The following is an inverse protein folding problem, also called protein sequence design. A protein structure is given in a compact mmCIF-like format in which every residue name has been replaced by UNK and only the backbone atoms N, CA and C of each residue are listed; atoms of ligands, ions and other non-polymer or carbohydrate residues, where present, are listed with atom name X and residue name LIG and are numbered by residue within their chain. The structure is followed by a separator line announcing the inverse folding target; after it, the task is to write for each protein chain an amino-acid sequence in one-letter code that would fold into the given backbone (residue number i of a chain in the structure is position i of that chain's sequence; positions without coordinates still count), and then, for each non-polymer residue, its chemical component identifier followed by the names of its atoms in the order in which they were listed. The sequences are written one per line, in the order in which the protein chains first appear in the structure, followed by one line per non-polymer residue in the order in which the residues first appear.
data_IF_766364183593
#
_entry.id   IF_766364183593
#
_cell.length_a   1.000
_cell.length_b   1.000
_cell.length_c   1.000
_cell.angle_alpha   90.00
_cell.angle_beta   90.00
_cell.angle_gamma   90.00
#
_symmetry.space_group_name_H-M   'P 1'
#
loop_
_entity.id
_entity.type
_entity.pdbx_description
1 polymer ?
#
# COMPACT_ATOMS: atom_id res chain seq x y z
N UNK A 1 -0.83 -24.20 22.89
CA UNK A 1 -1.51 -23.11 24.27
C UNK A 1 -0.07 -21.60 24.73
N UNK A 2 0.33 -21.47 23.15
CA UNK A 2 1.93 -20.00 23.64
C UNK A 2 1.95 -19.40 22.45
N UNK A 3 0.74 -19.24 21.20
CA UNK A 3 1.25 -18.45 20.24
C UNK A 3 0.11 -17.06 20.74
N UNK A 4 -0.71 -16.26 22.10
CA UNK A 4 -1.32 -15.51 22.06
C UNK A 4 -0.33 -14.28 22.48
N UNK A 5 0.84 -14.61 22.95
CA UNK A 5 1.95 -13.48 23.32
C UNK A 5 2.58 -12.57 22.70
N UNK A 6 2.91 -13.72 21.47
CA UNK A 6 3.87 -12.38 20.30
C UNK A 6 2.87 -11.15 19.95
N UNK A 7 1.75 -11.20 19.07
CA UNK A 7 1.28 -10.52 18.78
C UNK A 7 0.53 -9.30 19.41
N UNK A 8 0.56 -9.82 20.70
CA UNK A 8 0.29 -8.83 21.53
C UNK A 8 1.32 -7.58 22.25
N UNK A 9 2.71 -8.20 22.19
CA UNK A 9 3.93 -7.95 22.17
C UNK A 9 4.38 -7.12 21.51
N UNK A 10 4.27 -7.15 20.32
CA UNK A 10 4.48 -6.44 18.81
C UNK A 10 3.20 -5.69 19.18
N UNK A 11 1.89 -5.43 19.26
CA UNK A 11 0.89 -4.40 19.53
C UNK A 11 1.32 -3.72 20.60
N UNK A 12 1.81 -3.70 21.83
CA UNK A 12 2.09 -2.73 22.93
C UNK A 12 3.27 -2.20 22.08
N UNK A 13 4.12 -2.26 21.65
CA UNK A 13 5.67 -1.44 21.17
C UNK A 13 5.06 -0.25 20.01
N UNK A 14 3.97 -0.36 19.69
CA UNK A 14 3.31 0.57 18.55
C UNK A 14 2.23 1.50 19.24
N UNK A 15 1.91 1.15 20.39
CA UNK A 15 1.08 2.17 20.82
C UNK A 15 1.25 3.68 21.99
N UNK A 16 1.77 4.54 21.52
CA UNK A 16 1.96 5.74 21.64
C UNK A 16 0.79 5.69 22.61
N UNK A 17 1.88 6.21 24.23
CA UNK A 17 0.71 7.04 25.39
C UNK A 17 0.04 8.14 24.81
N UNK A 18 -1.01 7.92 25.59
CA UNK A 18 -2.01 9.28 24.43
C UNK A 18 -2.02 10.54 24.88
N UNK A 19 -0.61 10.84 25.84
CA UNK A 19 -0.14 12.22 26.85
C UNK A 19 0.74 12.48 25.71
N UNK A 20 1.39 12.55 24.92
CA UNK A 20 2.53 13.29 24.14
C UNK A 20 2.37 13.50 22.72
N UNK A 21 1.39 13.68 22.24
CA UNK A 21 1.49 14.36 20.79
C UNK A 21 1.84 15.44 20.71
N UNK A 22 3.00 15.91 20.63
CA UNK A 22 3.80 17.33 20.09
C UNK A 22 3.31 17.36 18.65
N UNK A 23 2.41 18.11 18.72
CA UNK A 23 2.89 18.90 16.88
C UNK A 23 3.93 19.04 16.34
N UNK A 24 4.58 18.57 15.60
CA UNK A 24 6.17 18.67 14.99
C UNK A 24 5.86 20.29 14.99
N UNK A 25 7.08 21.05 14.98
CA UNK A 25 7.13 22.60 14.86
C UNK A 25 7.14 22.88 13.56
N UNK A 26 6.48 23.87 13.07
CA UNK A 26 6.30 24.22 11.72
C UNK A 26 7.29 24.69 10.72
N UNK A 27 8.75 24.90 12.10
CA UNK A 27 10.00 25.33 11.39
C UNK A 27 11.02 24.91 11.14
N UNK A 28 10.50 22.96 11.31
CA UNK A 28 11.86 22.45 10.75
C UNK A 28 11.23 21.62 9.69
N UNK A 29 10.20 21.98 8.84
CA UNK A 29 9.53 21.32 7.44
C UNK A 29 10.16 21.98 6.05
N UNK A 30 10.75 21.84 5.29
CA UNK A 30 11.30 21.79 4.38
C UNK A 30 10.09 21.70 2.82
N UNK A 31 9.47 21.78 1.60
CA UNK A 31 8.96 21.51 0.90
C UNK A 31 9.97 21.06 0.20
N UNK A 32 9.38 19.71 -0.42
CA UNK A 32 10.14 18.73 -1.17
C UNK A 32 10.07 19.34 -2.79
N UNK A 33 8.17 19.55 -2.87
CA UNK A 33 7.60 20.75 -4.05
C UNK A 33 6.67 20.87 -3.65
N UNK A 34 6.39 22.72 -4.01
CA UNK A 34 5.39 23.38 -3.24
C UNK A 34 3.86 22.62 -3.60
N UNK A 35 3.18 22.78 -2.73
CA UNK A 35 1.71 21.78 -3.40
C UNK A 35 1.61 23.01 -3.89
N UNK A 36 1.32 22.51 -5.40
CA UNK A 36 0.31 23.06 -6.53
C UNK A 36 -1.01 22.95 -6.10
N UNK A 37 -1.90 23.78 -6.57
CA UNK A 37 -3.84 23.39 -5.96
C UNK A 37 -3.77 21.96 -6.68
N UNK A 38 -4.59 21.41 -5.87
CA UNK A 38 -4.95 19.87 -6.26
C UNK A 38 -4.14 18.47 -6.10
N UNK A 39 -3.35 18.64 -4.59
CA UNK A 39 -2.56 17.33 -4.31
C UNK A 39 -3.71 16.61 -4.21
N UNK A 40 -3.52 15.04 -4.54
CA UNK A 40 -4.48 14.11 -3.53
C UNK A 40 -3.80 13.77 -2.87
N UNK A 41 -2.35 13.18 -2.45
CA UNK A 41 -1.53 12.85 -1.40
C UNK A 41 -0.81 13.77 -1.24
N UNK A 42 -0.22 13.52 0.32
CA UNK A 42 0.89 14.24 0.41
C UNK A 42 1.97 13.17 1.43
N UNK A 43 3.41 13.15 1.04
CA UNK A 43 3.87 12.56 1.58
C UNK A 43 5.07 13.42 2.30
N UNK A 44 5.03 13.01 3.57
CA UNK A 44 6.00 13.36 4.76
C UNK A 44 6.78 12.51 4.54
N UNK A 45 8.35 13.31 3.85
CA UNK A 45 9.78 12.55 4.19
C UNK A 45 10.42 12.50 5.60
N UNK A 46 10.23 11.77 6.23
CA UNK A 46 11.14 12.37 7.78
C UNK A 46 12.74 11.29 7.13
N UNK A 47 13.53 12.82 7.57
CA UNK A 47 14.68 12.35 6.81
C UNK A 47 15.73 13.64 7.25
N UNK A 48 17.30 13.33 6.87
CA UNK A 48 18.43 14.77 7.19
C UNK A 48 18.01 15.52 6.16
N UNK A 49 18.16 16.99 6.28
CA UNK A 49 18.55 18.09 5.32
C UNK A 49 18.78 17.42 3.71
N UNK A 50 20.21 16.62 4.14
CA UNK A 50 20.35 16.43 2.68
C UNK A 50 20.06 15.55 1.71
N UNK A 51 18.63 14.67 2.46
CA UNK A 51 18.11 13.88 1.46
C UNK A 51 16.54 14.53 0.64
N UNK A 52 16.98 15.75 0.52
CA UNK A 52 16.02 16.99 -0.05
C UNK A 52 16.06 16.79 -1.32
N UNK A 53 16.88 16.68 -2.12
CA UNK A 53 17.37 16.22 -3.87
C UNK A 53 16.79 14.70 -3.72
N UNK A 54 17.17 13.70 -2.76
CA UNK A 54 16.32 12.50 -3.06
C UNK A 54 15.26 12.15 -2.83
N UNK A 55 14.66 13.18 -2.45
CA UNK A 55 13.37 13.08 -1.53
C UNK A 55 12.52 13.35 -3.06
N UNK A 56 13.04 14.78 -3.86
CA UNK A 56 12.34 15.39 -4.92
C UNK A 56 12.80 14.26 -6.27
N UNK A 57 13.99 13.95 -6.43
CA UNK A 57 13.74 13.10 -7.26
C UNK A 57 13.25 11.82 -7.45
N UNK A 58 12.51 10.96 -5.87
CA UNK A 58 11.72 10.29 -5.53
C UNK A 58 10.70 10.10 -6.23
N UNK A 59 9.80 12.02 -5.43
CA UNK A 59 8.60 12.45 -6.28
C UNK A 59 7.95 12.28 -7.45
N UNK A 60 9.05 12.89 -8.18
CA UNK A 60 8.95 13.12 -9.51
C UNK A 60 9.30 11.55 -10.19
N UNK A 61 9.90 10.79 -9.87
CA UNK A 61 9.24 9.02 -10.47
C UNK A 61 8.31 8.55 -9.94
N UNK A 62 7.65 8.99 -8.63
CA UNK A 62 6.27 8.61 -8.31
C UNK A 62 5.36 9.26 -8.74
N UNK A 63 5.34 10.22 -9.42
CA UNK A 63 4.23 11.21 -10.22
C UNK A 63 4.59 10.65 -11.47
N UNK A 64 5.15 10.27 -11.87
CA UNK A 64 5.67 9.66 -13.73
C UNK A 64 4.90 8.01 -13.52
N UNK A 65 5.34 7.16 -12.31
CA UNK A 65 4.34 6.26 -12.43
C UNK A 65 3.06 6.35 -11.85
N UNK A 66 2.57 6.82 -11.47
CA UNK A 66 1.27 7.77 -11.20
C UNK A 66 0.74 8.26 -11.98
N UNK A 67 1.13 8.52 -13.26
CA UNK A 67 0.60 8.95 -13.99
C UNK A 67 -0.31 8.29 -15.50
N UNK A 68 -0.82 8.32 -15.46
CA UNK A 68 -1.42 7.59 -17.25
C UNK A 68 -1.92 8.36 -18.24
N UNK A 69 -2.17 8.03 -19.44
CA UNK A 69 -2.68 9.30 -20.43
C UNK A 69 -4.86 9.53 -20.15
N UNK A 70 -4.93 8.75 -19.47
CA UNK A 70 -6.47 9.52 -18.79
C UNK A 70 -6.96 9.51 -16.80
N UNK A 71 -6.01 9.16 -16.59
CA UNK A 71 -5.78 9.38 -15.22
C UNK A 71 -4.64 10.06 -13.95
N UNK A 72 -4.35 10.40 -13.33
CA UNK A 72 -3.23 10.38 -12.40
C UNK A 72 -3.49 10.72 -10.86
N UNK A 73 -2.67 10.18 -9.91
CA UNK A 73 -2.99 10.85 -8.78
C UNK A 73 -1.64 11.80 -8.67
N UNK A 74 -1.96 12.72 -7.78
CA UNK A 74 -1.27 13.77 -7.69
C UNK A 74 -0.37 13.70 -6.08
N UNK A 75 1.02 13.77 -6.48
CA UNK A 75 1.90 14.01 -5.15
C UNK A 75 2.36 14.80 -4.58
N UNK A 76 2.50 15.74 -3.71
CA UNK A 76 3.11 16.64 -3.00
C UNK A 76 3.99 16.10 -1.85
N UNK A 77 4.75 16.82 -1.71
CA UNK A 77 5.98 16.35 -0.48
C UNK A 77 6.55 17.36 0.38
N UNK A 78 6.95 17.22 1.43
CA UNK A 78 7.59 18.08 2.34
C UNK A 78 8.80 16.92 3.17
N UNK A 79 10.09 17.44 3.44
CA UNK A 79 10.85 16.70 4.26
C UNK A 79 10.96 17.72 5.20
N UNK A 80 11.04 16.63 6.73
CA UNK A 80 10.76 17.01 7.65
C UNK A 80 12.14 16.26 8.36
N UNK A 81 12.72 17.30 9.29
CA UNK A 81 14.06 17.25 9.44
C UNK A 81 13.93 16.89 11.11
N UNK A 82 12.40 17.16 11.47
CA UNK A 82 12.38 17.10 13.20
C UNK A 82 12.67 16.19 13.81
N UNK A 83 13.25 14.70 13.30
CA UNK A 83 13.31 13.49 13.46
C UNK A 83 13.93 13.13 12.74
N UNK A 84 15.05 11.78 13.00
CA UNK A 84 15.87 10.97 12.43
C UNK A 84 15.37 9.39 12.73
N UNK A 85 15.81 8.46 11.80
CA UNK A 85 15.79 7.09 11.96
C UNK A 85 16.88 6.44 12.61
N UNK A 86 16.91 5.88 13.38
CA UNK A 86 17.86 5.00 14.22
C UNK A 86 17.63 3.78 14.34
N UNK A 87 18.41 2.17 14.63
CA UNK A 87 18.37 1.32 14.66
C UNK A 87 17.56 0.35 13.36
N UNK A 88 17.64 0.84 11.95
CA UNK A 88 16.37 0.63 11.47
C UNK A 88 16.82 -0.97 10.60
N UNK A 89 16.35 -1.86 11.59
CA UNK A 89 16.12 -3.40 11.14
C UNK A 89 15.75 -4.21 12.22
N UNK A 90 15.19 -4.67 11.39
CA UNK A 90 14.04 -6.05 12.43
C UNK A 90 15.05 -6.93 11.93
N UNK A 91 14.67 -8.30 12.74
CA UNK A 91 15.10 -9.75 12.25
C UNK A 91 14.82 -10.48 10.68
N UNK A 92 14.22 -9.79 10.05
CA UNK A 92 13.69 -10.11 8.79
C UNK A 92 14.68 -9.08 8.01
N UNK A 93 15.60 -8.41 8.29
CA UNK A 93 16.21 -7.16 7.48
C UNK A 93 15.33 -6.33 7.00
N UNK A 94 14.20 -6.01 7.08
CA UNK A 94 13.27 -5.14 6.96
C UNK A 94 13.49 -3.75 7.87
N UNK A 95 13.16 -2.66 7.12
CA UNK A 95 13.17 -1.31 8.14
C UNK A 95 12.39 -1.18 9.37
N UNK A 96 12.98 -1.10 10.08
CA UNK A 96 11.96 -1.00 11.05
C UNK A 96 12.77 0.11 12.53
N UNK A 97 12.52 1.44 11.78
CA UNK A 97 12.96 2.13 12.56
C UNK A 97 12.64 2.73 13.78
N UNK A 98 13.37 3.36 14.94
CA UNK A 98 13.26 4.16 15.89
C UNK A 98 13.11 5.56 15.41
N UNK A 99 12.19 6.37 15.66
CA UNK A 99 12.09 7.98 15.55
C UNK A 99 12.72 8.87 16.68
N UNK A 100 13.70 9.31 16.06
CA UNK A 100 14.68 9.98 17.28
C UNK A 100 14.68 11.66 16.81
N UNK A 101 13.77 12.63 18.39
CA UNK A 101 14.17 13.72 17.81
C UNK A 101 15.53 14.43 18.08
N UNK A 102 15.95 15.02 17.78
CA UNK A 102 17.80 15.36 16.87
C UNK A 102 17.91 16.29 18.33
N UNK A 103 16.90 16.99 19.03
CA UNK A 103 17.02 18.07 19.67
C UNK A 103 17.42 17.63 21.14
N UNK A 104 16.02 16.80 21.56
CA UNK A 104 16.08 16.04 22.52
C UNK A 104 16.44 14.73 22.62
N UNK A 105 16.99 14.01 21.76
CA UNK A 105 17.07 12.52 21.72
C UNK A 105 16.31 11.68 22.19
N UNK A 106 14.91 11.84 22.40
CA UNK A 106 13.93 11.27 22.68
C UNK A 106 13.09 10.32 21.51
N UNK A 107 12.84 9.28 21.91
CA UNK A 107 12.14 8.26 20.67
C UNK A 107 10.90 9.41 20.27
N UNK A 108 10.40 9.27 19.51
CA UNK A 108 9.37 9.96 18.73
C UNK A 108 8.32 8.81 17.76
N UNK A 109 7.16 8.85 18.49
CA UNK A 109 6.60 7.80 17.68
C UNK A 109 5.21 8.69 16.20
N UNK A 110 5.42 8.38 15.75
CA UNK A 110 4.53 8.74 14.00
C UNK A 110 3.44 7.87 14.42
N UNK A 111 2.48 8.96 14.69
CA UNK A 111 0.81 8.10 14.63
C UNK A 111 1.45 7.67 13.07
N UNK A 112 0.98 6.65 12.31
CA UNK A 112 0.54 6.31 10.97
C UNK A 112 -0.95 6.78 10.35
N UNK A 113 -0.07 8.01 9.04
CA UNK A 113 -1.46 8.08 8.54
C UNK A 113 -3.18 7.30 8.56
N UNK A 114 -2.65 6.44 8.74
CA UNK A 114 -3.88 5.11 8.48
C UNK A 114 -5.10 5.51 9.50
N UNK A 115 -6.37 6.07 9.04
CA UNK A 115 -6.62 5.79 7.74
C UNK A 115 -6.60 7.49 6.79
N UNK A 116 -5.92 8.17 7.59
CA UNK A 116 -5.88 9.20 6.48
C UNK A 116 -5.97 9.20 5.16
N UNK A 117 -6.90 9.47 4.09
CA UNK A 117 -7.10 9.48 3.08
C UNK A 117 -5.93 9.96 2.10
N UNK A 118 -5.31 11.31 2.62
CA UNK A 118 -4.18 12.22 1.49
C UNK A 118 -2.92 12.02 2.25
N UNK A 119 -2.43 11.13 3.03
CA UNK A 119 -1.56 11.67 3.75
C UNK A 119 -0.31 10.33 3.82
N UNK A 120 0.97 10.37 3.45
CA UNK A 120 1.55 9.03 3.53
C UNK A 120 3.09 9.74 4.62
N UNK A 121 3.44 8.82 5.46
CA UNK A 121 4.99 9.24 6.15
C UNK A 121 5.56 8.20 5.26
N UNK A 122 7.14 8.88 5.23
CA UNK A 122 7.76 8.28 4.63
C UNK A 122 9.16 8.34 5.56
N UNK A 123 9.68 7.13 6.16
CA UNK A 123 11.05 7.39 6.89
C UNK A 123 12.11 6.99 6.45
N UNK A 124 12.83 7.87 5.53
CA UNK A 124 14.25 7.45 5.42
C UNK A 124 14.75 6.67 5.88
N UNK A 125 16.06 5.57 5.43
CA UNK A 125 17.04 4.89 6.68
C UNK A 125 17.77 4.40 5.90
N UNK A 126 19.14 3.88 6.34
CA UNK A 126 20.90 4.11 6.39
C UNK A 126 20.79 2.40 5.61
N UNK A 127 19.92 1.76 5.85
CA UNK A 127 19.54 0.20 5.60
C UNK A 127 18.10 -0.28 5.80
N UNK A 128 18.00 -1.46 5.15
CA UNK A 128 16.96 -3.05 5.64
C UNK A 128 16.00 -2.24 4.20
N UNK A 129 14.95 -3.50 3.67
CA UNK A 129 14.53 -3.94 3.07
C UNK A 129 13.33 -2.74 2.90
N UNK A 130 12.76 -2.14 1.79
CA UNK A 130 11.46 -1.61 1.89
C UNK A 130 10.33 -2.03 2.34
N UNK A 131 9.91 -1.37 3.09
CA UNK A 131 8.03 -2.23 3.68
C UNK A 131 7.00 -0.61 3.86
N UNK A 132 6.19 -1.26 3.90
CA UNK A 132 4.58 -0.65 4.59
C UNK A 132 4.32 -1.37 5.33
N UNK A 133 4.20 -0.67 6.77
CA UNK A 133 3.29 -1.42 8.47
C UNK A 133 2.34 -0.33 8.52
N UNK A 134 1.39 -0.53 8.85
CA UNK A 134 0.69 0.64 9.41
C UNK A 134 0.31 1.93 9.07
N UNK A 135 0.66 1.98 7.61
CA UNK A 135 0.53 3.55 6.85
C UNK A 135 1.34 3.85 6.64
N UNK A 136 2.88 3.53 7.72
CA UNK A 136 4.31 3.95 7.08
C UNK A 136 5.26 3.35 6.53
N UNK A 137 5.65 4.51 5.71
CA UNK A 137 6.59 3.59 4.38
C UNK A 137 7.84 3.89 5.05
N UNK A 138 8.89 2.16 4.63
CA UNK A 138 10.19 3.20 5.68
C UNK A 138 11.12 2.54 3.92
N UNK A 139 12.23 3.37 3.61
CA UNK A 139 13.12 2.56 2.51
C UNK A 139 14.17 3.05 2.61
N UNK A 140 15.18 2.74 2.13
CA UNK A 140 16.18 2.91 2.10
C UNK A 140 16.84 4.12 1.39
N UNK A 141 17.95 4.91 1.95
CA UNK A 141 18.43 6.08 1.05
C UNK A 141 19.06 5.84 -0.54
N UNK A 142 19.07 4.29 -0.20
CA UNK A 142 20.01 3.80 -1.57
C UNK A 142 18.94 2.91 -2.77
N UNK A 143 17.77 3.28 -2.29
CA UNK A 143 16.57 2.44 -2.77
C UNK A 143 16.54 3.57 -3.83
N UNK A 144 15.49 2.94 -5.42
CA UNK A 144 15.23 3.32 -6.61
C UNK A 144 13.87 4.17 -6.17
N UNK A 145 13.50 5.57 -6.98
CA UNK A 145 12.25 5.77 -6.56
C UNK A 145 10.92 5.06 -7.15
N UNK A 146 11.46 3.73 -8.13
CA UNK A 146 10.25 2.77 -8.03
C UNK A 146 9.95 1.58 -6.85
N UNK A 147 10.85 1.79 -6.05
CA UNK A 147 10.33 1.07 -4.77
C UNK A 147 9.39 1.74 -3.95
N UNK A 148 9.86 2.97 -3.99
CA UNK A 148 8.86 4.47 -2.89
C UNK A 148 7.55 3.89 -3.87
N UNK A 149 7.46 3.99 -5.06
CA UNK A 149 6.31 3.94 -6.08
C UNK A 149 5.67 2.80 -5.85
N UNK A 150 5.66 1.63 -5.12
CA UNK A 150 5.82 0.34 -5.30
C UNK A 150 5.36 0.30 -3.32
N UNK A 151 5.88 0.83 -2.24
CA UNK A 151 5.35 1.07 -1.18
C UNK A 151 4.43 2.18 -0.83
N UNK A 152 4.61 2.84 -1.81
CA UNK A 152 2.80 3.63 -1.88
C UNK A 152 1.86 2.61 -2.19
N UNK A 153 1.96 2.21 -3.43
CA UNK A 153 0.98 0.91 -3.41
C UNK A 153 0.36 0.30 -2.31
N UNK A 154 0.91 0.00 -1.53
CA UNK A 154 0.86 -0.57 -0.12
C UNK A 154 -0.17 0.74 0.46
N UNK A 155 0.37 1.58 0.84
CA UNK A 155 -0.46 2.57 1.67
C UNK A 155 -1.58 2.90 0.87
N UNK A 156 -2.24 2.95 -0.51
CA UNK A 156 -2.45 3.26 -1.06
C UNK A 156 -3.83 2.24 -1.56
N UNK A 157 -3.79 0.76 -0.63
CA UNK A 157 -4.61 -0.12 -1.19
C UNK A 157 -4.10 -1.42 -1.98
N UNK A 158 -3.09 -1.76 -2.70
CA UNK A 158 -2.56 -2.69 -3.43
C UNK A 158 -2.00 -3.67 -2.44
N UNK A 159 -2.53 -4.65 -2.88
CA UNK A 159 -1.58 -5.91 -2.45
C UNK A 159 -0.10 -6.69 -3.38
N UNK A 160 0.85 -7.28 -3.14
CA UNK A 160 1.94 -7.86 -3.78
C UNK A 160 1.25 -9.03 -4.56
N UNK A 161 2.03 -8.26 -5.76
CA UNK A 161 1.23 -9.86 -6.80
C UNK A 161 2.50 -11.08 -6.95
N UNK A 162 3.09 -11.44 -6.34
CA UNK A 162 4.42 -12.32 -6.45
C UNK A 162 4.37 -13.11 -5.20
N UNK A 163 4.81 -14.28 -5.35
CA UNK A 163 4.19 -15.60 -4.47
C UNK A 163 5.44 -14.90 -3.20
N UNK A 164 4.61 -14.98 -2.26
CA UNK A 164 4.87 -14.59 -0.80
C UNK A 164 5.87 -15.52 0.11
N UNK A 165 6.71 -15.43 1.03
CA UNK A 165 7.27 -16.44 2.02
C UNK A 165 5.41 -17.13 2.54
N UNK A 166 5.85 -18.69 2.44
CA UNK A 166 5.18 -19.50 2.89
C UNK A 166 4.04 -19.22 4.15
N UNK A 167 4.84 -19.01 5.26
CA UNK A 167 4.10 -18.02 6.11
C UNK A 167 3.28 -17.05 6.24
N UNK A 168 3.59 -15.84 5.53
CA UNK A 168 3.22 -14.53 4.88
C UNK A 168 1.92 -14.88 4.07
N UNK A 169 1.78 -16.02 3.13
CA UNK A 169 0.49 -16.24 2.22
C UNK A 169 -0.17 -16.94 2.91
N UNK A 170 0.10 -17.80 3.94
CA UNK A 170 -0.94 -18.47 4.62
C UNK A 170 -1.73 -17.67 5.16
N UNK A 171 -1.39 -16.50 5.99
CA UNK A 171 -1.80 -15.38 7.17
C UNK A 171 -2.71 -14.37 5.99
N UNK A 172 -2.12 -14.21 4.66
CA UNK A 172 -2.62 -13.36 3.95
C UNK A 172 -4.04 -13.67 3.34
N UNK A 173 -3.91 -15.00 2.44
CA UNK A 173 -4.93 -15.43 1.96
C UNK A 173 -5.70 -16.35 2.78
N UNK A 174 -5.87 -16.28 3.93
CA UNK A 174 -6.51 -17.09 5.18
C UNK A 174 -7.82 -15.77 5.03
N UNK A 175 -6.91 -14.70 5.26
CA UNK A 175 -7.89 -13.55 6.03
C UNK A 175 -7.33 -12.71 7.30
N UNK A 176 -6.17 -13.09 8.12
CA UNK A 176 -5.68 -13.03 9.16
C UNK A 176 -5.31 -12.06 9.06
N UNK A 177 -5.45 -11.52 8.39
CA UNK A 177 -4.56 -9.66 8.16
C UNK A 177 -6.37 -9.03 7.99
N UNK A 178 -6.05 -7.59 8.64
CA UNK A 178 -6.69 -6.61 8.28
C UNK A 178 -7.02 -5.83 7.37
N UNK A 179 -6.53 -6.05 6.27
CA UNK A 179 -6.44 -5.63 5.02
C UNK A 179 -7.41 -6.41 3.92
N UNK A 180 -7.83 -5.66 3.30
CA UNK A 180 -8.86 -5.96 1.99
C UNK A 180 -8.16 -4.74 0.86
N UNK A 181 -7.27 -5.84 0.02
CA UNK A 181 -6.40 -5.22 -1.06
C UNK A 181 -7.41 -4.98 -2.25
N UNK A 182 -7.17 -3.71 -3.20
CA UNK A 182 -7.80 -3.45 -4.46
C UNK A 182 -7.38 -3.77 -5.65
N UNK A 183 -6.56 -4.77 -5.77
CA UNK A 183 -5.95 -5.35 -6.82
C UNK A 183 -6.16 -7.40 -6.70
N UNK A 184 -6.61 -7.39 -5.09
CA UNK A 184 -6.32 -9.16 -4.98
C UNK A 184 -7.79 -9.69 -4.47
N UNK A 185 -8.26 -10.60 -5.36
CA UNK A 185 -9.02 -11.33 -4.58
C UNK A 185 -9.09 -12.98 -4.40
N UNK A 186 -9.27 -13.33 -3.46
CA UNK A 186 -8.72 -15.13 -2.95
C UNK A 186 -9.89 -15.73 -3.09
N UNK A 187 -10.04 -16.96 -3.45
CA UNK A 187 -10.92 -17.82 -3.64
C UNK A 187 -10.29 -19.13 -3.33
N UNK A 188 -11.14 -20.13 -2.61
CA UNK A 188 -10.79 -21.59 -2.28
C UNK A 188 -10.48 -22.14 -3.35
N UNK A 189 -11.45 -22.37 -4.67
CA UNK A 189 -11.16 -23.35 -5.45
C UNK A 189 -11.25 -22.41 -6.97
N UNK A 190 -10.62 -22.68 -8.30
CA UNK A 190 -11.01 -21.91 -9.08
C UNK A 190 -12.09 -22.39 -10.29
N UNK A 191 -12.81 -23.80 -9.42
CA UNK A 191 -14.18 -23.68 -10.35
C UNK A 191 -15.16 -23.42 -9.38
N UNK A 192 -16.35 -23.18 -9.66
CA UNK A 192 -17.61 -22.32 -8.98
C UNK A 192 -18.99 -22.87 -9.64
N UNK A 193 -20.20 -22.75 -8.84
CA UNK A 193 -21.71 -23.10 -9.42
C UNK A 193 -21.77 -21.41 -9.61
N UNK A 194 -23.00 -21.22 -10.32
CA UNK A 194 -22.96 -20.03 -11.04
C UNK A 194 -23.93 -18.94 -10.27
N UNK A 195 -24.17 -19.36 -9.11
CA UNK A 195 -24.61 -18.91 -7.62
C UNK A 195 -23.19 -18.10 -6.93
N UNK A 196 -22.31 -19.08 -7.05
CA UNK A 196 -21.12 -18.64 -6.14
C UNK A 196 -19.83 -17.90 -7.15
N UNK A 197 -20.35 -17.81 -8.25
CA UNK A 197 -19.64 -17.42 -9.55
C UNK A 197 -21.08 -15.51 -9.42
N UNK A 198 -21.40 -15.48 -9.26
CA UNK A 198 -22.15 -14.37 -9.16
C UNK A 198 -22.02 -13.89 -7.63
N UNK A 199 -22.32 -13.69 -6.97
CA UNK A 199 -21.36 -13.55 -5.72
C UNK A 199 -19.86 -13.07 -5.79
N UNK A 200 -19.21 -13.68 -6.12
CA UNK A 200 -17.86 -13.31 -6.45
C UNK A 200 -17.72 -11.68 -7.47
N UNK A 201 -18.31 -12.01 -8.59
CA UNK A 201 -18.21 -10.81 -9.70
C UNK A 201 -18.88 -9.85 -9.16
N UNK A 202 -19.67 -9.67 -7.84
CA UNK A 202 -20.24 -9.00 -7.37
C UNK A 202 -19.52 -8.30 -6.30
N UNK A 203 -18.64 -9.17 -5.36
CA UNK A 203 -17.61 -8.28 -4.67
C UNK A 203 -16.25 -8.03 -5.17
N UNK A 204 -16.02 -8.15 -6.52
CA UNK A 204 -14.64 -7.96 -7.07
C UNK A 204 -14.51 -6.11 -6.88
N UNK A 205 -13.80 -5.75 -6.23
CA UNK A 205 -13.33 -4.42 -5.98
C UNK A 205 -13.14 -3.91 -7.59
N UNK A 206 -12.91 -4.10 -8.44
CA UNK A 206 -12.97 -3.55 -10.13
C UNK A 206 -14.19 -4.17 -10.42
N UNK A 207 -15.46 -4.84 -10.50
CA UNK A 207 -16.83 -5.05 -10.93
C UNK A 207 -16.72 -3.76 -12.08
N UNK A 208 -17.13 -2.74 -11.84
CA UNK A 208 -17.53 -1.25 -12.73
C UNK A 208 -16.31 -1.94 -13.73
N UNK A 209 -14.98 -2.27 -13.70
CA UNK A 209 -14.04 -2.25 -15.04
C UNK A 209 -14.21 -3.18 -15.68
N UNK A 210 -14.95 -4.17 -15.12
CA UNK A 210 -14.83 -5.47 -16.42
C UNK A 210 -15.20 -5.41 -17.69
N UNK A 211 -13.96 -5.85 -18.78
CA UNK A 211 -14.36 -5.63 -20.12
C UNK A 211 -14.36 -7.09 -20.58
N UNK A 212 -14.54 -7.90 -19.84
CA UNK A 212 -14.10 -9.36 -20.27
C UNK A 212 -15.04 -10.65 -19.43
N UNK A 213 -15.76 -12.09 -19.62
CA UNK A 213 -16.14 -12.85 -18.79
C UNK A 213 -14.52 -13.12 -17.53
N UNK A 214 -15.19 -13.40 -16.21
CA UNK A 214 -13.86 -13.73 -15.04
C UNK A 214 -14.01 -15.56 -15.18
N UNK A 215 -14.98 -15.83 -15.82
CA UNK A 215 -14.85 -17.22 -15.82
C UNK A 215 -15.31 -18.09 -17.18
N UNK A 216 -14.81 -19.13 -17.32
CA UNK A 216 -15.60 -19.96 -18.85
C UNK A 216 -16.33 -21.18 -18.24
N UNK A 217 -17.72 -21.23 -18.98
CA UNK A 217 -18.33 -22.45 -18.90
C UNK A 217 -18.04 -24.10 -18.89
N UNK A 218 -18.08 -24.54 -18.03
CA UNK A 218 -17.75 -25.98 -18.44
C UNK A 218 -17.96 -27.04 -18.48
N UNK A 219 -19.67 -27.22 -17.17
CA UNK A 219 -20.60 -27.87 -17.30
C UNK A 219 -22.17 -26.76 -16.79
N UNK A 220 -23.11 -27.69 -16.98
CA UNK A 220 -24.30 -26.82 -16.76
C UNK A 220 -24.34 -25.58 -15.24
N UNK A 221 -23.72 -26.30 -14.12
CA UNK A 221 -23.54 -25.46 -13.53
C UNK A 221 -22.14 -25.35 -12.85
N UNK A 222 -21.02 -25.27 -13.70
CA UNK A 222 -19.71 -25.23 -13.23
C UNK A 222 -19.07 -24.56 -14.35
N UNK A 223 -18.24 -23.59 -13.49
CA UNK A 223 -17.57 -22.62 -13.91
C UNK A 223 -16.08 -22.33 -13.54
N UNK A 224 -15.27 -22.44 -14.84
CA UNK A 224 -14.19 -22.53 -14.07
C UNK A 224 -13.42 -21.03 -14.50
N UNK A 225 -12.61 -20.17 -12.86
CA UNK A 225 -12.40 -18.86 -13.19
C UNK A 225 -10.91 -18.83 -13.72
N UNK A 226 -11.01 -17.41 -14.52
CA UNK A 226 -10.12 -17.14 -15.47
C UNK A 226 -10.56 -16.43 -16.54
N UNK A 227 -9.65 -15.09 -16.96
CA UNK A 227 -10.01 -14.14 -17.86
C UNK A 227 -9.00 -14.96 -19.03
N UNK A 228 -9.55 -14.89 -20.30
CA UNK A 228 -8.66 -15.27 -21.62
C UNK A 228 -7.50 -14.39 -21.73
N UNK A 229 -8.08 -12.57 -22.02
CA UNK A 229 -7.18 -11.60 -22.73
C UNK A 229 -6.64 -10.90 -22.12
N UNK A 230 -5.04 -11.11 -21.81
CA UNK A 230 -4.30 -10.59 -20.00
C UNK A 230 -4.38 -9.06 -20.57
N UNK A 231 -4.46 -8.26 -21.22
CA UNK A 231 -4.49 -6.75 -21.58
C UNK A 231 -6.05 -6.38 -21.06
N UNK A 232 -7.25 -7.27 -21.24
CA UNK A 232 -8.58 -6.44 -20.40
C UNK A 232 -8.52 -7.04 -19.00
N UNK A 233 -9.22 -6.16 -18.48
CA UNK A 233 -9.61 -5.74 -16.92
C UNK A 233 -10.57 -7.34 -17.43
N UNK A 234 -10.25 -8.48 -16.32
CA UNK A 234 -11.02 -9.44 -16.34
C UNK A 234 -10.45 -10.23 -14.88
N UNK A 235 -10.32 -11.38 -14.55
CA UNK A 235 -9.69 -12.24 -13.61
C UNK A 235 -8.81 -12.86 -13.60
N UNK A 236 -7.50 -12.61 -13.67
CA UNK A 236 -6.52 -13.47 -13.81
C UNK A 236 -5.63 -14.18 -12.69
N UNK A 237 -4.84 -15.32 -12.51
CA UNK A 237 -4.23 -16.08 -11.66
C UNK A 237 -2.56 -14.48 -11.76
N UNK A 238 -2.34 -14.99 -10.32
CA UNK A 238 -1.33 -14.57 -9.41
C UNK A 238 -0.90 -15.42 -8.65
N UNK A 239 0.26 -15.24 -8.34
CA UNK A 239 1.17 -16.40 -7.76
C UNK A 239 0.73 -15.86 -6.17
N UNK A 240 0.94 -14.74 -5.56
CA UNK A 240 0.64 -14.33 -4.40
C UNK A 240 -0.06 -15.37 -3.16
N UNK A 241 -0.68 -16.39 -3.71
CA UNK A 241 -1.41 -16.96 -2.39
C UNK A 241 -0.78 -18.81 -2.93
N UNK A 242 0.34 -18.92 -3.61
CA UNK A 242 1.27 -19.97 -4.16
C UNK A 242 1.61 -20.85 -3.18
N UNK A 243 0.99 -22.04 -3.03
CA UNK A 243 1.54 -23.34 -1.71
C UNK A 243 0.96 -22.91 -0.31
N UNK A 244 -0.28 -22.58 -0.69
CA UNK A 244 -1.35 -22.49 0.51
C UNK A 244 -2.81 -23.25 0.23
N UNK A 245 -2.68 -23.40 -0.58
CA UNK A 245 -4.39 -24.05 -0.87
C UNK A 245 -5.15 -23.33 -1.66
N UNK A 246 -5.33 -21.65 -1.60
CA UNK A 246 -5.65 -20.99 -2.23
C UNK A 246 -5.01 -20.11 -3.11
N UNK A 247 -6.54 -19.14 -3.72
CA UNK A 247 -5.98 -18.51 -5.50
C UNK A 247 -6.25 -17.82 -5.57
N UNK A 248 -4.97 -16.74 -5.45
CA UNK A 248 -5.24 -15.60 -5.70
C UNK A 248 -5.78 -14.56 -7.46
N UNK A 249 -6.62 -13.96 -7.62
CA UNK A 249 -6.69 -13.22 -8.55
C UNK A 249 -6.64 -11.97 -8.73
N UNK A 250 -6.19 -11.45 -10.13
CA UNK A 250 -5.95 -9.77 -10.48
C UNK A 250 -6.99 -9.21 -11.24
N UNK A 251 -7.23 -8.09 -11.82
CA UNK A 251 -7.56 -7.69 -12.84
C UNK A 251 -7.10 -7.84 -13.92
N UNK A 252 -5.69 -8.14 -13.81
CA UNK A 252 -5.01 -7.77 -15.42
C UNK A 252 -3.71 -8.58 -15.16
N UNK A 253 -3.72 -9.51 -16.39
CA UNK A 253 -2.97 -10.95 -17.04
C UNK A 253 -1.26 -9.92 -17.15
N UNK A 254 -0.98 -8.82 -17.20
CA UNK A 254 0.23 -8.60 -17.82
C UNK A 254 0.73 -7.62 -16.59
N UNK A 255 2.65 -7.88 -16.24
CA UNK A 255 3.28 -7.97 -15.43
C UNK A 255 3.02 -6.34 -15.02
N UNK A 256 2.92 -5.94 -13.56
CA UNK A 256 2.46 -4.76 -12.94
C UNK A 256 3.59 -4.29 -12.03
N UNK A 257 3.50 -3.30 -11.62
CA UNK A 257 4.67 -2.80 -10.73
C UNK A 257 4.82 -3.31 -9.28
N UNK A 258 3.58 -4.09 -9.17
CA UNK A 258 2.70 -4.74 -7.71
C UNK A 258 3.29 -6.23 -8.04
N UNK A 259 3.45 -6.36 -8.97
CA UNK A 259 4.32 -8.35 -9.12
C UNK A 259 5.64 -8.05 -9.53
N UNK A 260 6.41 -6.67 -9.86
CA UNK A 260 7.48 -6.72 -10.05
C UNK A 260 7.96 -4.76 -10.05
N UNK A 261 8.08 -4.42 -9.47
CA UNK A 261 8.47 -3.10 -9.35
C UNK A 261 9.44 -2.32 -10.28
N UNK A 262 10.50 -3.11 -10.25
CA UNK A 262 11.19 -2.29 -11.57
C UNK A 262 11.32 -2.23 -13.03
N UNK A 263 10.56 -3.12 -13.76
CA UNK A 263 9.47 -3.38 -15.16
C UNK A 263 8.42 -3.03 -15.39
N UNK A 264 7.50 -3.31 -13.96
CA UNK A 264 5.94 -3.45 -14.32
C UNK A 264 5.56 -1.99 -14.87
N UNK A 265 4.30 -1.94 -14.64
CA UNK A 265 3.54 -0.64 -15.33
C UNK A 265 2.25 -1.11 -13.88
N UNK A 266 2.07 0.38 -14.34
CA UNK A 266 0.93 0.64 -13.18
C UNK A 266 -0.66 0.83 -13.82
N UNK A 267 -1.42 0.21 -13.99
CA UNK A 267 -2.42 -0.34 -14.77
C UNK A 267 -3.59 0.65 -14.61
N UNK A 268 -3.98 1.21 -15.52
CA UNK A 268 -5.22 2.46 -15.25
C UNK A 268 -6.42 1.94 -14.22
N UNK A 269 -6.85 0.68 -14.19
CA UNK A 269 -7.47 0.06 -13.32
C UNK A 269 -7.28 0.38 -11.99
N UNK A 270 -5.63 0.27 -11.76
CA UNK A 270 -5.03 0.27 -10.17
C UNK A 270 -5.39 1.76 -10.00
N UNK A 271 -4.99 2.60 -10.73
CA UNK A 271 -5.03 3.73 -10.43
C UNK A 271 -6.41 4.72 -10.05
N UNK A 272 -7.48 3.84 -11.15
CA UNK A 272 -8.69 4.21 -10.52
C UNK A 272 -9.62 3.89 -9.31
N UNK A 273 -9.01 2.44 -9.05
CA UNK A 273 -9.58 2.15 -8.08
C UNK A 273 -8.89 3.17 -6.02
N UNK A 274 -7.36 3.26 -6.43
CA UNK A 274 -6.87 4.17 -5.21
C UNK A 274 -7.81 5.42 -4.90
N UNK A 275 -7.87 5.97 -6.77
CA UNK A 275 -8.48 6.83 -7.12
C UNK A 275 -9.76 6.97 -5.81
N UNK A 276 -10.56 5.99 -6.30
CA UNK A 276 -12.39 6.12 -5.85
C UNK A 276 -11.73 5.89 -3.92
N UNK A 277 -11.29 5.12 -3.63
CA UNK A 277 -10.91 4.98 -2.09
C UNK A 277 -10.35 6.45 -1.76
N UNK A 278 -9.18 7.11 -2.01
CA UNK A 278 -9.03 8.35 -1.71
C UNK A 278 -10.12 9.35 -2.03
N UNK A 279 -11.26 8.95 -2.96
CA UNK A 279 -12.00 10.25 -2.85
C UNK A 279 -13.46 9.61 -1.58
N UNK A 280 -13.88 8.48 -1.11
CA UNK A 280 -14.71 8.16 -0.51
C UNK A 280 -13.83 8.67 1.37
N UNK A 281 -12.64 8.49 1.22
CA UNK A 281 -12.32 8.81 2.56
C UNK A 281 -12.09 10.32 2.85
N UNK A 282 -12.02 11.05 1.98
CA UNK A 282 -11.90 12.40 1.99
C UNK A 282 -13.71 13.29 1.95
N UNK A 283 -14.53 12.17 1.80
CA UNK A 283 -16.07 12.70 1.92
C UNK A 283 -16.01 12.13 3.41
N UNK A 284 -15.90 11.09 3.92
CA UNK A 284 -15.91 10.48 5.47
C UNK A 284 -15.69 11.53 6.58
N UNK A 285 -14.11 12.59 5.93
CA UNK A 285 -13.52 13.62 7.22
C UNK A 285 -13.94 14.58 7.21
N UNK A 286 -14.93 14.95 6.23
CA UNK A 286 -15.81 16.05 5.79
C UNK A 286 -16.82 16.19 6.57
N UNK A 287 -17.74 14.94 6.64
CA UNK A 287 -18.93 14.53 7.05
C UNK A 287 -18.91 14.60 8.76
N UNK A 288 -18.05 14.52 9.05
CA UNK A 288 -17.94 14.17 10.82
C UNK A 288 -17.13 15.76 11.19
N UNK A 289 -17.24 16.73 10.41
CA UNK A 289 -17.34 18.50 10.86
C UNK A 289 -18.50 19.11 10.57
N UNK A 290 -19.55 18.29 10.68
CA UNK A 290 -21.06 19.03 10.46
C UNK A 290 -21.60 19.65 11.72
N UNK A 291 -21.30 18.59 13.07
CA UNK A 291 -22.33 18.50 14.13
C UNK A 291 -21.53 18.67 15.60
N UNK A 292 -20.77 19.81 15.41
CA UNK A 292 -20.50 20.76 16.76
C UNK A 292 -21.06 22.06 16.82
#
# INVERSE_FOLDING_TARGET
MWWASASERLQHRFAAPESDIQALPMSKQVPVQLPAPGCDVLLNFFGRLDDLSLSQSWLTTTQQMYTTDTSAIRFCGRLITAVWADNCRDQDGRAACQLIDPDTYDEVWLQPAWPVAQQVDVVLTDAGLANTRNGLVFIDRQARGRVLAHELGHALGLADEYAMSRDLALRFCSGDFDFTALNLVITEATSLSTAELVALTKSLPWVQYLQQPIAQKRAEDLWHLGSTDPLRVGLHPVATCEGTGFYAWRPIGYVTFMQQHEVGSLPSVYLNLMKSRLKKKASASTGLKAED
#
